data_IF_927988354284
#
_entry.id   IF_927988354284
#
_cell.length_a   1.000
_cell.length_b   1.000
_cell.length_c   1.000
_cell.angle_alpha   90.00
_cell.angle_beta   90.00
_cell.angle_gamma   90.00
#
_symmetry.space_group_name_H-M   'P 1'
#
loop_
_entity.id
_entity.type
_entity.pdbx_description
1 polymer ?
#
# COMPACT_ATOMS: atom_id res chain seq x y z
N UNK A 1 10.31 15.16 -19.16
CA UNK A 1 9.61 14.69 -18.15
C UNK A 1 8.28 13.30 -18.46
N UNK A 2 7.45 13.86 -19.58
CA UNK A 2 6.37 12.78 -19.80
C UNK A 2 7.00 11.70 -20.20
N UNK A 3 8.12 11.75 -20.88
CA UNK A 3 9.07 10.23 -21.43
C UNK A 3 10.01 9.92 -20.28
N UNK A 4 10.15 9.90 -19.40
CA UNK A 4 11.16 9.74 -18.18
C UNK A 4 10.03 9.33 -17.65
N UNK A 5 8.55 9.77 -17.11
CA UNK A 5 7.55 9.55 -16.30
C UNK A 5 7.24 8.15 -17.08
N UNK A 6 6.77 8.13 -18.03
CA UNK A 6 6.47 6.68 -18.66
C UNK A 6 7.59 5.49 -18.92
N UNK A 7 9.03 6.13 -18.81
CA UNK A 7 10.10 4.80 -18.27
C UNK A 7 9.76 4.45 -16.92
N UNK A 8 9.53 5.26 -16.16
CA UNK A 8 9.83 5.03 -14.55
C UNK A 8 8.47 3.37 -14.41
N UNK A 9 7.28 4.19 -15.10
CA UNK A 9 6.22 3.71 -15.32
C UNK A 9 6.26 2.28 -15.33
N UNK A 10 6.68 1.98 -16.44
CA UNK A 10 6.71 0.65 -17.42
C UNK A 10 7.68 0.02 -16.47
N UNK A 11 8.83 0.32 -16.24
CA UNK A 11 9.77 -0.16 -15.10
C UNK A 11 9.20 -1.02 -14.05
N UNK A 12 8.18 -0.51 -13.22
CA UNK A 12 7.72 -0.09 -11.91
C UNK A 12 6.44 -2.05 -12.54
N UNK A 13 5.89 -1.61 -13.31
CA UNK A 13 4.95 -2.65 -13.87
C UNK A 13 5.62 -4.08 -13.98
N UNK A 14 6.76 -3.87 -14.77
CA UNK A 14 7.44 -4.98 -14.77
C UNK A 14 7.93 -6.06 -13.80
N UNK A 15 8.56 -5.14 -12.79
CA UNK A 15 9.27 -5.62 -11.60
C UNK A 15 8.46 -6.31 -10.93
N UNK A 16 9.15 -8.09 -10.45
CA UNK A 16 8.52 -8.86 -10.23
C UNK A 16 8.11 -8.48 -8.84
N UNK A 17 9.04 -8.15 -7.97
CA UNK A 17 9.09 -7.37 -6.73
C UNK A 17 7.93 -6.85 -6.16
N UNK A 18 7.45 -5.20 -7.02
CA UNK A 18 5.62 -4.63 -6.99
C UNK A 18 5.00 -5.42 -7.40
N UNK A 19 5.40 -6.21 -8.40
CA UNK A 19 3.58 -6.74 -8.79
C UNK A 19 3.33 -8.06 -7.44
N UNK A 20 4.28 -9.03 -6.98
CA UNK A 20 4.26 -9.47 -6.09
C UNK A 20 3.55 -8.65 -4.49
N UNK A 21 3.47 -7.65 -4.36
CA UNK A 21 3.39 -7.05 -2.79
C UNK A 21 2.32 -7.14 -2.87
N UNK A 22 0.87 -6.50 -3.69
CA UNK A 22 -0.06 -6.54 -2.91
C UNK A 22 -0.72 -7.79 -2.62
N UNK A 23 -0.12 -9.20 -3.25
CA UNK A 23 -0.28 -10.43 -2.57
C UNK A 23 0.33 -10.68 -1.28
N UNK A 24 1.65 -10.53 -1.00
CA UNK A 24 2.16 -10.55 0.15
C UNK A 24 1.14 -9.72 1.23
N UNK A 25 0.68 -8.07 0.85
CA UNK A 25 -0.08 -7.62 1.32
C UNK A 25 -1.27 -8.36 1.99
N UNK A 26 -1.97 -8.88 1.45
CA UNK A 26 -3.30 -10.00 1.29
C UNK A 26 -2.87 -10.83 1.83
N UNK A 27 -1.26 -11.64 1.92
CA UNK A 27 -1.51 -12.55 3.26
C UNK A 27 -1.16 -12.26 4.43
N UNK A 28 -0.69 -11.20 4.82
CA UNK A 28 -0.40 -10.43 5.95
C UNK A 28 -1.34 -10.33 6.37
N UNK A 29 -2.04 -9.30 6.02
CA UNK A 29 -3.82 -8.91 6.20
C UNK A 29 -4.58 -10.53 6.91
N UNK A 30 -4.37 -10.83 5.98
CA UNK A 30 -5.03 -12.36 6.24
C UNK A 30 -4.98 -13.03 7.42
N UNK A 31 -3.35 -13.47 7.61
CA UNK A 31 -2.75 -13.99 8.67
C UNK A 31 -3.28 -12.84 9.82
N UNK A 32 -3.21 -12.06 10.19
CA UNK A 32 -3.86 -10.86 11.33
C UNK A 32 -5.11 -11.16 11.59
N UNK A 33 -6.09 -11.49 10.42
CA UNK A 33 -7.79 -11.63 10.55
C UNK A 33 -7.97 -13.31 10.58
N UNK A 34 -6.72 -13.99 10.82
CA UNK A 34 -7.61 -15.34 10.92
C UNK A 34 -6.94 -15.32 12.34
N UNK A 35 -6.20 -14.84 12.76
CA UNK A 35 -5.73 -14.84 14.32
C UNK A 35 -6.20 -13.96 15.29
N UNK A 36 -6.79 -13.42 14.78
CA UNK A 36 -8.03 -12.39 15.53
C UNK A 36 -9.06 -12.66 15.74
N UNK A 37 -9.75 -14.09 15.20
CA UNK A 37 -10.81 -15.26 15.41
C UNK A 37 -11.19 -15.04 16.85
N UNK A 38 -10.20 -15.57 17.36
CA UNK A 38 -10.12 -15.76 19.18
C UNK A 38 -9.75 -14.69 20.31
N UNK A 39 -9.33 -13.56 19.86
CA UNK A 39 -8.55 -12.43 20.55
C UNK A 39 -9.81 -11.17 21.18
N UNK A 40 -11.16 -11.50 20.48
CA UNK A 40 -12.17 -10.52 20.93
C UNK A 40 -12.78 -9.71 20.72
N UNK A 41 -11.83 -8.80 19.85
CA UNK A 41 -12.95 -7.02 19.49
C UNK A 41 -12.67 -7.52 17.88
N UNK A 42 -13.50 -8.03 17.14
CA UNK A 42 -13.19 -8.47 15.90
C UNK A 42 -13.39 -6.75 15.13
N UNK A 43 -14.13 -5.82 15.94
CA UNK A 43 -14.37 -4.45 14.87
C UNK A 43 -13.23 -3.65 14.62
N UNK A 44 -12.21 -3.76 16.12
CA UNK A 44 -11.37 -2.74 16.00
C UNK A 44 -9.88 -3.50 14.48
N UNK A 45 -10.28 -4.51 14.66
CA UNK A 45 -9.13 -5.28 13.95
C UNK A 45 -10.23 -4.72 12.43
N UNK A 46 -11.21 -4.64 12.06
CA UNK A 46 -11.85 -4.34 10.67
C UNK A 46 -11.21 -2.75 11.08
N UNK A 47 -11.29 -1.90 11.32
CA UNK A 47 -10.98 -0.66 11.83
C UNK A 47 -10.05 0.08 11.32
N UNK A 48 -9.22 -0.96 11.80
CA UNK A 48 -7.48 -1.24 11.80
C UNK A 48 -7.15 -1.65 10.64
N UNK A 49 -7.74 -1.95 9.70
CA UNK A 49 -7.78 -2.75 8.34
C UNK A 49 -6.56 -4.01 8.30
N UNK A 50 -6.76 -4.41 9.60
CA UNK A 50 -6.15 -5.87 10.58
C UNK A 50 -4.48 -5.71 9.59
N UNK A 51 -4.09 -4.52 10.63
CA UNK A 51 -2.65 -4.12 10.35
C UNK A 51 -2.23 -3.58 9.05
N UNK A 52 -3.05 -3.49 8.03
CA UNK A 52 -2.89 -3.02 6.36
C UNK A 52 -2.10 -1.76 6.55
N UNK A 53 -2.47 -1.06 7.06
CA UNK A 53 -1.40 0.62 7.29
C UNK A 53 0.01 -0.01 7.59
N UNK A 54 0.35 -0.78 8.14
CA UNK A 54 1.61 -1.08 8.88
C UNK A 54 2.31 -1.78 8.19
N UNK A 55 1.79 -3.07 7.34
CA UNK A 55 2.23 -3.83 6.31
C UNK A 55 2.28 -2.89 5.28
N UNK A 56 1.84 -2.11 4.56
CA UNK A 56 1.70 -0.97 3.43
C UNK A 56 3.01 -0.37 3.61
N UNK A 57 3.23 0.45 5.08
CA UNK A 57 3.86 1.59 5.11
C UNK A 57 5.91 0.47 5.03
N UNK A 58 5.20 -0.62 5.30
CA UNK A 58 6.82 -1.52 5.11
C UNK A 58 7.19 -1.77 3.66
N UNK A 59 5.87 -2.20 3.24
CA UNK A 59 5.55 -3.05 1.30
C UNK A 59 6.57 -1.08 1.02
N UNK A 60 6.35 -0.07 0.91
CA UNK A 60 6.44 0.94 0.13
C UNK A 60 7.66 1.51 0.45
N UNK A 61 8.10 1.07 1.56
CA UNK A 61 9.72 1.27 1.97
C UNK A 61 10.80 1.05 1.21
N UNK A 62 10.00 -0.70 1.15
CA UNK A 62 11.02 -1.89 0.18
C UNK A 62 11.01 -1.26 -1.03
N UNK A 63 9.83 -0.98 -1.88
CA UNK A 63 9.76 -0.85 -2.96
C UNK A 63 10.48 0.45 -3.57
N UNK A 64 10.39 1.72 -2.59
CA UNK A 64 10.97 2.81 -2.80
C UNK A 64 12.46 2.43 -2.93
N UNK A 65 13.14 1.68 -1.64
CA UNK A 65 15.08 1.48 -1.86
C UNK A 65 13.89 0.82 -3.17
N UNK A 66 13.66 0.02 -3.61
CA UNK A 66 13.94 -0.95 -4.75
C UNK A 66 14.12 -0.69 -6.08
N UNK A 67 13.08 0.66 -6.43
CA UNK A 67 13.02 1.77 -7.34
C UNK A 67 14.89 2.55 -7.62
N UNK A 68 15.16 2.78 -6.42
CA UNK A 68 16.66 3.52 -6.61
C UNK A 68 17.19 2.48 -6.22
N UNK A 69 17.78 1.57 -6.29
CA UNK A 69 18.51 0.46 -6.08
C UNK A 69 19.01 -0.30 -7.26
N UNK A 70 17.88 -0.47 -8.57
CA UNK A 70 17.99 -1.25 -9.50
C UNK A 70 18.74 -0.70 -10.33
N UNK A 71 18.81 0.75 -10.25
CA UNK A 71 19.34 1.81 -11.15
C UNK A 71 20.93 2.00 -10.73
N UNK A 72 21.40 1.28 -9.88
CA UNK A 72 22.92 1.07 -9.06
C UNK A 72 23.45 -0.34 -9.77
N UNK A 73 22.43 -0.99 -9.69
CA UNK A 73 22.83 -2.76 -9.69
C UNK A 73 22.90 -2.68 -11.22
N UNK A 74 21.94 -1.90 -12.06
CA UNK A 74 21.88 -2.15 -13.84
C UNK A 74 22.79 -1.10 -14.47
N UNK A 75 23.62 -0.29 -13.66
CA UNK A 75 24.56 0.84 -13.61
C UNK A 75 23.89 1.90 -14.76
N UNK A 76 22.83 1.85 -14.92
CA UNK A 76 21.57 2.86 -15.67
C UNK A 76 21.46 4.39 -15.21
N UNK A 77 22.33 4.57 -13.97
CA UNK A 77 22.01 5.58 -13.83
C UNK A 77 22.83 6.75 -13.98
N UNK A 78 24.11 6.39 -14.26
CA UNK A 78 24.88 7.10 -15.30
C UNK A 78 24.49 7.60 -16.45
N UNK A 79 23.73 6.69 -17.38
CA UNK A 79 22.95 6.87 -18.72
C UNK A 79 21.62 7.37 -18.53
N UNK A 80 21.17 7.51 -17.21
CA UNK A 80 19.86 8.66 -17.10
C UNK A 80 20.06 10.12 -16.53
N UNK A 81 21.25 10.06 -15.91
CA UNK A 81 21.99 11.21 -15.68
C UNK A 81 22.44 12.01 -17.38
N UNK A 82 23.17 11.08 -18.39
CA UNK A 82 23.86 11.77 -19.73
C UNK A 82 22.97 12.15 -20.34
N UNK A 83 21.44 11.86 -20.28
CA UNK A 83 20.21 11.83 -21.20
C UNK A 83 19.53 12.85 -20.95
N UNK A 84 19.27 13.51 -19.47
CA UNK A 84 18.36 14.60 -19.14
C UNK A 84 18.68 15.67 -18.51
N UNK A 85 19.92 15.33 -17.85
CA UNK A 85 21.55 16.54 -17.57
C UNK A 85 20.44 17.23 -16.30
N UNK A 86 19.16 16.64 -15.52
CA UNK A 86 18.41 17.57 -14.46
C UNK A 86 18.46 16.45 -13.70
N UNK A 87 19.29 16.38 -12.52
CA UNK A 87 19.05 15.25 -11.39
C UNK A 87 17.94 15.20 -10.66
N UNK A 88 17.48 16.80 -10.43
CA UNK A 88 15.89 16.54 -10.23
C UNK A 88 14.96 16.48 -10.41
N UNK A 89 14.60 16.86 -11.87
CA UNK A 89 13.54 15.93 -12.52
C UNK A 89 13.61 14.59 -12.67
N UNK A 90 14.96 14.03 -12.50
CA UNK A 90 15.08 12.23 -12.43
C UNK A 90 14.34 12.24 -11.19
N UNK A 91 14.69 12.55 -9.72
CA UNK A 91 14.31 12.54 -8.22
C UNK A 91 12.72 12.70 -8.58
N UNK A 92 12.64 13.61 -8.61
CA UNK A 92 11.26 14.12 -8.53
C UNK A 92 10.54 13.43 -9.39
N UNK A 93 10.35 12.45 -10.95
CA UNK A 93 9.80 11.74 -11.31
C UNK A 93 9.53 10.67 -10.63
N UNK A 94 10.78 10.32 -9.81
CA UNK A 94 10.52 8.64 -8.65
C UNK A 94 9.83 8.53 -7.77
N UNK A 95 9.29 10.00 -7.20
CA UNK A 95 9.22 10.03 -5.93
C UNK A 95 7.17 10.23 -6.53
N UNK A 96 6.99 11.00 -7.94
CA UNK A 96 5.48 10.78 -8.28
C UNK A 96 5.34 8.91 -9.11
N UNK A 97 6.23 8.35 -9.01
CA UNK A 97 6.27 7.02 -9.32
C UNK A 97 5.32 6.58 -7.90
N UNK A 98 6.30 6.40 -6.96
CA UNK A 98 6.07 5.86 -5.27
C UNK A 98 4.97 6.29 -5.25
N UNK A 99 4.44 7.48 -5.30
CA UNK A 99 3.03 8.21 -4.91
C UNK A 99 1.49 7.68 -5.80
N UNK A 100 2.17 7.50 -6.79
CA UNK A 100 0.88 6.75 -7.49
C UNK A 100 1.02 5.40 -7.33
N UNK A 101 1.88 4.49 -6.80
CA UNK A 101 2.08 3.37 -6.13
C UNK A 101 1.69 3.00 -4.77
N UNK A 102 1.79 3.92 -3.95
CA UNK A 102 0.62 4.26 -2.64
C UNK A 102 -0.45 4.32 -2.58
N UNK A 103 -0.77 5.15 -3.74
CA UNK A 103 -2.80 5.37 -4.37
C UNK A 103 -3.12 3.55 -4.58
N UNK A 104 -2.09 3.20 -5.24
CA UNK A 104 -2.84 2.16 -5.98
C UNK A 104 -2.92 0.90 -4.54
N UNK A 105 -1.84 0.47 -3.93
CA UNK A 105 -1.82 -0.23 -2.38
C UNK A 105 -2.80 0.59 -1.73
N UNK A 106 -2.65 1.43 -1.07
CA UNK A 106 -4.49 1.89 -0.50
C UNK A 106 -5.86 1.58 -0.97
N UNK A 107 -5.61 1.43 -2.15
CA UNK A 107 -6.85 0.46 -2.70
C UNK A 107 -7.12 -0.80 -2.76
N UNK A 108 -6.01 -1.60 -2.82
CA UNK A 108 -5.84 -2.58 -2.29
C UNK A 108 -6.58 -2.94 -0.94
N UNK A 109 -5.77 -1.64 -0.08
CA UNK A 109 -5.60 -2.35 1.50
C UNK A 109 -7.55 -2.40 1.81
N UNK A 110 -8.33 -1.19 1.22
CA UNK A 110 -8.99 -1.23 0.97
C UNK A 110 -9.90 -2.48 0.97
N UNK A 111 -9.97 -3.05 -0.37
CA UNK A 111 -10.86 -4.31 -0.85
C UNK A 111 -10.31 -5.55 -0.05
N UNK A 112 -8.77 -5.28 0.99
CA UNK A 112 -8.63 -6.63 1.03
C UNK A 112 -8.97 -6.98 2.33
N UNK A 113 -9.54 -5.71 3.03
CA UNK A 113 -10.05 -5.40 4.04
C UNK A 113 -11.39 -6.00 4.46
N UNK A 114 -11.74 -5.73 3.38
CA UNK A 114 -13.56 -6.01 2.87
C UNK A 114 -13.85 -7.72 2.93
N UNK A 115 -12.46 -8.40 2.02
CA UNK A 115 -12.49 -9.21 1.62
C UNK A 115 -11.82 -10.61 2.90
N UNK A 116 -10.81 -9.81 3.49
CA UNK A 116 -9.94 -10.76 5.07
C UNK A 116 -11.53 -10.64 6.20
N UNK A 117 -12.66 -9.54 6.17
CA UNK A 117 -13.08 -9.16 7.01
C UNK A 117 -14.42 -10.66 6.45
N UNK A 118 -14.58 -10.86 5.15
CA UNK A 118 -15.70 -11.94 5.16
C UNK A 118 -14.92 -13.44 5.27
N UNK A 119 -14.00 -13.62 5.25
CA UNK A 119 -13.24 -14.52 5.23
C UNK A 119 -13.44 -15.27 6.80
N UNK A 120 -13.33 -13.88 7.96
CA UNK A 120 -12.52 -14.06 8.93
C UNK A 120 -13.99 -14.74 9.65
N UNK A 121 -14.93 -14.05 9.89
CA UNK A 121 -16.00 -14.14 10.81
C UNK A 121 -17.63 -13.54 9.89
N UNK A 122 -17.35 -13.65 8.55
CA UNK A 122 -18.49 -13.65 8.06
C UNK A 122 -19.35 -12.42 7.89
N UNK A 123 -20.71 -12.55 8.11
CA UNK A 123 -21.81 -11.52 7.91
C UNK A 123 -22.14 -11.29 9.35
N UNK A 124 -21.24 -12.05 10.50
CA UNK A 124 -21.81 -11.60 11.97
C UNK A 124 -21.60 -10.49 12.31
N UNK A 125 -20.60 -9.38 12.03
CA UNK A 125 -20.21 -7.86 12.18
C UNK A 125 -20.40 -7.51 10.99
N UNK A 126 -21.59 -6.40 10.99
CA UNK A 126 -22.21 -5.40 9.70
C UNK A 126 -21.13 -4.01 10.02
N UNK A 127 -20.71 -3.44 9.05
CA UNK A 127 -20.33 -2.28 8.51
C UNK A 127 -20.73 -1.21 9.35
N UNK A 128 -21.98 -1.25 9.54
CA UNK A 128 -22.80 -0.78 10.09
C UNK A 128 -23.17 -0.45 11.66
N UNK A 129 -22.73 -1.03 12.10
CA UNK A 129 -22.47 -1.27 13.76
C UNK A 129 -21.72 -0.07 14.14
N UNK A 130 -22.69 0.66 15.62
CA UNK A 130 -22.22 1.54 16.14
C UNK A 130 -20.75 0.82 16.90
N UNK A 131 -19.85 1.63 16.33
CA UNK A 131 -18.84 1.42 17.50
C UNK A 131 -17.71 2.48 18.01
N UNK A 132 -16.69 2.98 18.54
CA UNK A 132 -15.98 3.37 18.85
C UNK A 132 -15.94 4.92 18.30
N UNK A 133 -15.95 6.08 18.83
CA UNK A 133 -16.55 7.42 19.25
C UNK A 133 -17.72 7.40 18.48
N UNK A 134 -18.87 6.52 19.16
CA UNK A 134 -20.30 6.53 18.39
C UNK A 134 -20.28 6.93 16.60
N UNK A 135 -19.27 6.00 16.47
CA UNK A 135 -18.91 6.09 14.79
C UNK A 135 -19.56 4.72 14.34
N UNK A 136 -19.75 4.11 13.14
CA UNK A 136 -19.66 3.23 12.59
C UNK A 136 -18.64 2.88 12.12
N UNK A 137 -18.18 1.27 12.36
CA UNK A 137 -17.35 0.73 11.95
C UNK A 137 -16.94 1.00 10.20
N UNK A 138 -17.33 1.31 9.59
CA UNK A 138 -17.27 1.58 8.46
C UNK A 138 -16.57 3.23 8.26
N UNK A 139 -16.96 4.03 9.09
CA UNK A 139 -16.82 5.09 9.42
C UNK A 139 -15.32 5.81 9.98
N UNK A 140 -15.36 4.84 10.81
CA UNK A 140 -13.50 4.62 11.50
C UNK A 140 -12.70 4.01 10.86
N UNK A 141 -13.21 2.68 9.86
CA UNK A 141 -12.24 2.24 9.00
C UNK A 141 -11.94 3.84 7.66
N UNK A 142 -12.94 4.35 7.63
CA UNK A 142 -12.61 5.32 6.38
C UNK A 142 -11.98 6.04 7.34
N UNK A 143 -11.94 6.85 7.87
CA UNK A 143 -11.15 7.62 8.84
C UNK A 143 -9.69 6.97 8.87
N UNK A 144 -9.32 5.55 9.26
CA UNK A 144 -8.35 5.10 9.46
C UNK A 144 -7.84 5.08 7.71
N UNK A 145 -7.95 4.44 7.22
CA UNK A 145 -8.06 4.58 5.56
C UNK A 145 -7.23 5.85 4.99
N UNK A 146 -7.92 7.10 5.86
CA UNK A 146 -7.82 8.28 4.85
C UNK A 146 -6.78 9.14 5.47
N UNK A 147 -6.15 8.71 6.95
CA UNK A 147 -5.46 9.04 7.79
C UNK A 147 -4.12 8.36 7.70
N UNK A 148 -4.26 7.05 7.28
CA UNK A 148 -2.75 6.66 6.92
C UNK A 148 -2.16 7.02 5.44
N UNK A 149 -3.09 7.12 4.45
CA UNK A 149 -2.82 7.80 3.17
C UNK A 149 -2.22 8.54 3.35
N UNK A 150 -2.91 9.97 4.30
CA UNK A 150 -1.81 11.40 3.74
C UNK A 150 -1.05 11.43 4.74
N UNK A 151 -0.65 10.53 5.63
CA UNK A 151 0.36 10.21 6.35
C UNK A 151 1.75 9.59 5.25
N UNK A 152 1.32 8.83 4.46
CA UNK A 152 2.43 7.90 3.68
C UNK A 152 2.83 8.12 2.28
N UNK A 153 1.30 9.06 1.22
CA UNK A 153 1.72 9.06 0.41
C UNK A 153 2.29 10.55 -0.60
#
# INVERSE_FOLDING_TARGET
MIDLLKQEFFKLVHQKGILFSPLVLFGLMLFVGISSKHTGDLNYYTTQSFAGGEWLDILLIIASANIVTMEFEHGTIKHMIAQHNNRFLIYFTKMMVVSAYCVVLHGFMFIFTIVVKYISYGSTHPFGAIYDNNQTVMQNLMTFLFSNFFLVC
#
